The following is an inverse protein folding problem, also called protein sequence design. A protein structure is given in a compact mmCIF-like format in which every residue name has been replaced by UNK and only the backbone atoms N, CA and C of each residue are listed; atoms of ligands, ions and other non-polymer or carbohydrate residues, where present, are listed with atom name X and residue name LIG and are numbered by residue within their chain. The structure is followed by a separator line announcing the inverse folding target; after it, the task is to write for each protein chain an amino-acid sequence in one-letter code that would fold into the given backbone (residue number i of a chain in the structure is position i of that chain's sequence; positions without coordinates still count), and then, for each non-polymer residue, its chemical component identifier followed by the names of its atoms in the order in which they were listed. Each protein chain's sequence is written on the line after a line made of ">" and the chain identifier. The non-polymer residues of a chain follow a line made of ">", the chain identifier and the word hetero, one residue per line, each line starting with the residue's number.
data_IF_282494877491
#
_entry.id   IF_282494877491
#
_cell.length_a   1.000
_cell.length_b   1.000
_cell.length_c   1.000
_cell.angle_alpha   90.00
_cell.angle_beta   90.00
_cell.angle_gamma   90.00
#
_symmetry.space_group_name_H-M   'P 1'
#
loop_
_entity.id
_entity.type
_entity.pdbx_description
1 polymer ?
#
# COMPACT_ATOMS: atom_id res chain seq x y z
N UNK A 1 13.54 -14.78 14.62
CA UNK A 1 14.83 -14.38 15.27
C UNK A 1 14.61 -13.10 16.20
N UNK A 2 15.24 -12.87 17.50
CA UNK A 2 14.91 -11.94 18.02
C UNK A 2 15.69 -10.59 17.71
N UNK A 3 14.99 -9.91 17.63
CA UNK A 3 16.14 -8.11 17.90
C UNK A 3 16.64 -8.51 19.30
N UNK A 4 17.79 -8.84 19.27
CA UNK A 4 18.59 -8.51 20.84
C UNK A 4 18.92 -6.92 20.80
N UNK A 5 19.79 -6.44 20.33
CA UNK A 5 20.74 -5.07 20.26
C UNK A 5 20.20 -4.47 19.07
N UNK A 6 19.64 -3.02 19.51
CA UNK A 6 20.08 -1.66 18.68
C UNK A 6 20.73 -0.56 19.25
N UNK A 7 21.53 -0.78 17.50
CA UNK A 7 22.75 0.48 17.69
C UNK A 7 21.88 1.93 16.90
N UNK A 8 21.80 2.75 18.05
CA UNK A 8 21.80 3.69 17.66
C UNK A 8 22.83 4.69 17.20
N UNK A 9 22.99 5.29 16.10
CA UNK A 9 24.45 5.93 15.66
C UNK A 9 23.45 7.01 15.31
N UNK A 10 23.69 8.33 16.40
CA UNK A 10 23.78 9.76 16.55
C UNK A 10 24.46 10.12 14.98
N UNK A 11 23.86 11.29 14.65
CA UNK A 11 25.65 12.19 13.59
C UNK A 11 25.97 13.13 15.27
N UNK A 12 27.12 13.41 15.47
CA UNK A 12 27.74 14.50 16.35
C UNK A 12 27.62 15.96 15.73
N UNK A 13 27.24 15.98 14.92
CA UNK A 13 26.62 17.39 14.10
C UNK A 13 25.96 17.23 12.67
N UNK A 14 25.28 18.70 12.52
CA UNK A 14 24.72 18.47 11.37
C UNK A 14 25.74 18.38 10.44
N UNK A 15 25.08 17.37 9.59
CA UNK A 15 25.54 16.19 7.88
C UNK A 15 24.39 17.57 7.02
N UNK A 16 25.86 18.16 5.95
CA UNK A 16 25.33 18.49 4.88
C UNK A 16 25.41 17.78 3.77
N UNK A 17 23.90 17.61 3.69
CA UNK A 17 23.62 16.49 2.26
C UNK A 17 23.36 17.28 1.06
N UNK A 18 23.74 16.93 0.32
CA UNK A 18 24.47 17.82 -1.46
C UNK A 18 23.06 18.74 -1.88
N UNK A 19 22.07 17.34 -1.86
CA UNK A 19 20.69 17.59 -2.55
C UNK A 19 19.57 17.38 -1.54
N UNK A 20 18.97 17.31 -0.46
CA UNK A 20 18.07 17.48 0.06
C UNK A 20 17.87 18.77 0.93
N UNK A 21 16.32 19.66 0.66
CA UNK A 21 15.54 20.60 1.02
C UNK A 21 14.88 20.51 1.98
N UNK A 22 15.27 19.80 3.26
CA UNK A 22 13.88 19.79 4.28
C UNK A 22 13.72 20.94 5.18
N UNK A 23 12.49 21.66 4.03
CA UNK A 23 12.16 22.99 4.54
C UNK A 23 11.99 23.31 5.80
N UNK A 24 10.99 23.41 6.48
CA UNK A 24 10.41 23.29 8.17
C UNK A 24 11.24 22.17 9.11
N UNK A 25 11.73 21.49 7.95
CA UNK A 25 12.03 19.90 9.05
C UNK A 25 10.41 19.52 9.86
N UNK A 26 11.02 19.28 11.13
CA UNK A 26 10.36 18.59 12.05
C UNK A 26 10.18 19.41 13.32
N UNK A 27 9.71 21.06 12.92
CA UNK A 27 10.07 21.50 13.54
C UNK A 27 8.34 21.74 14.28
N UNK A 28 7.96 22.27 15.59
CA UNK A 28 7.29 22.38 16.18
C UNK A 28 6.43 23.66 16.59
N UNK A 29 4.92 23.38 15.76
CA UNK A 29 4.13 24.29 15.59
C UNK A 29 3.99 25.21 14.01
N UNK A 30 4.57 24.06 12.80
CA UNK A 30 5.18 24.42 11.30
C UNK A 30 4.18 23.42 10.46
N UNK A 31 3.09 23.08 10.92
CA UNK A 31 2.76 22.09 10.17
C UNK A 31 1.32 21.61 10.27
N UNK A 32 0.78 21.45 9.18
CA UNK A 32 -0.75 21.35 8.85
C UNK A 32 -1.03 19.55 9.55
N UNK A 33 -0.04 19.05 9.70
CA UNK A 33 -0.20 17.11 9.59
C UNK A 33 1.31 16.42 10.66
N UNK A 34 0.75 15.58 11.06
CA UNK A 34 1.82 14.63 11.48
C UNK A 34 2.95 14.15 10.47
N UNK A 35 3.98 14.25 10.63
CA UNK A 35 5.29 13.94 9.91
C UNK A 35 5.32 12.18 9.61
N UNK A 36 5.31 11.82 8.23
CA UNK A 36 5.21 10.40 7.73
C UNK A 36 6.68 10.26 7.50
N UNK A 37 7.57 9.51 8.22
CA UNK A 37 9.13 8.89 8.19
C UNK A 37 8.63 7.26 7.96
N UNK A 38 8.87 7.48 6.17
CA UNK A 38 9.01 5.92 5.95
C UNK A 38 10.79 5.32 5.60
N UNK A 39 10.43 3.93 6.36
CA UNK A 39 11.53 3.58 6.20
C UNK A 39 11.78 2.37 5.20
N UNK A 40 12.72 2.17 4.24
CA UNK A 40 13.06 1.29 3.33
C UNK A 40 13.77 -0.34 4.38
N UNK A 41 13.19 -1.38 4.17
CA UNK A 41 13.87 -2.51 4.76
C UNK A 41 14.29 -3.61 3.66
N UNK A 42 15.29 -4.16 4.00
CA UNK A 42 15.20 -5.50 3.17
C UNK A 42 14.33 -6.80 3.06
N UNK A 43 13.88 -6.76 1.98
CA UNK A 43 12.56 -7.96 1.36
C UNK A 43 12.07 -8.45 2.31
N UNK A 44 13.99 -9.55 2.48
CA UNK A 44 13.99 -10.48 3.00
C UNK A 44 13.66 -11.10 4.54
N UNK A 45 13.97 -9.85 5.47
CA UNK A 45 13.71 -9.06 6.55
C UNK A 45 12.39 -8.09 7.02
N UNK A 46 11.47 -7.68 6.35
CA UNK A 46 10.28 -7.14 6.23
C UNK A 46 9.34 -8.21 7.90
N UNK A 47 9.50 -9.62 7.86
CA UNK A 47 8.72 -10.49 9.11
C UNK A 47 9.20 -9.76 10.43
N UNK A 48 10.24 -9.83 10.26
CA UNK A 48 11.38 -9.31 11.24
C UNK A 48 11.42 -8.20 12.34
N UNK A 49 10.65 -6.87 11.24
CA UNK A 49 10.23 -5.63 11.61
C UNK A 49 9.05 -5.76 11.92
N UNK A 50 8.06 -6.30 11.61
CA UNK A 50 6.28 -6.71 12.02
C UNK A 50 6.70 -7.61 13.37
N UNK A 51 7.21 -8.37 13.62
CA UNK A 51 7.76 -9.07 14.71
C UNK A 51 7.84 -7.91 15.84
N UNK A 52 9.07 -7.60 15.77
CA UNK A 52 9.40 -6.59 16.82
C UNK A 52 8.32 -5.83 17.27
N UNK A 53 7.72 -5.05 16.09
CA UNK A 53 6.75 -3.90 16.27
C UNK A 53 5.68 -4.66 17.14
N UNK A 54 5.07 -5.69 16.51
CA UNK A 54 4.04 -6.80 17.56
C UNK A 54 4.86 -6.91 19.28
N UNK A 55 6.02 -7.58 19.07
CA UNK A 55 6.45 -7.51 20.48
C UNK A 55 6.90 -6.53 21.51
N UNK A 56 6.94 -5.68 20.58
CA UNK A 56 7.23 -3.77 21.81
C UNK A 56 6.26 -3.53 22.06
N UNK A 57 5.26 -3.75 21.43
CA UNK A 57 3.46 -2.47 21.25
C UNK A 57 2.50 -3.53 21.83
N UNK A 58 2.30 -4.52 21.42
CA UNK A 58 1.39 -5.92 22.26
C UNK A 58 1.53 -6.43 23.30
N UNK A 59 1.85 -5.39 24.46
CA UNK A 59 1.88 -5.24 25.83
C UNK A 59 0.36 -5.57 26.29
N UNK A 60 1.37 -6.60 27.63
CA UNK A 60 -0.31 -6.86 28.80
C UNK A 60 -1.04 -7.62 27.69
N UNK A 61 -0.91 -8.53 26.88
CA UNK A 61 -1.82 -9.21 26.23
C UNK A 61 -2.68 -8.38 24.89
N UNK A 62 -2.29 -6.96 24.93
CA UNK A 62 -3.47 -6.47 24.27
C UNK A 62 -2.74 -5.91 22.55
N UNK A 63 -3.95 -6.28 21.92
CA UNK A 63 -3.23 -5.68 20.46
C UNK A 63 -3.64 -3.94 20.17
N UNK A 64 -2.41 -3.95 19.27
CA UNK A 64 -2.07 -2.75 19.09
C UNK A 64 -1.50 -2.70 18.33
N UNK A 65 -1.02 -3.20 17.09
CA UNK A 65 -0.24 -3.29 16.05
C UNK A 65 -1.09 -3.92 15.25
N UNK A 66 -1.40 -3.57 14.07
CA UNK A 66 -1.77 -4.68 13.47
C UNK A 66 -1.63 -4.07 11.57
N UNK A 67 -2.15 -4.81 10.30
CA UNK A 67 -2.13 -4.04 9.16
C UNK A 67 -2.94 -3.44 9.45
N UNK A 68 -2.81 -2.79 8.22
CA UNK A 68 -4.22 -1.09 7.29
C UNK A 68 -4.52 -2.45 6.07
N UNK A 69 -6.05 -2.15 5.75
CA UNK A 69 -6.70 -2.13 5.12
C UNK A 69 -6.38 -1.90 3.45
N UNK A 70 -6.47 -2.32 2.44
CA UNK A 70 -6.45 -1.79 1.24
C UNK A 70 -7.96 -2.32 0.50
N UNK A 71 -8.29 -1.22 0.02
CA UNK A 71 -9.54 -1.43 -1.33
C UNK A 71 -9.38 -1.05 -2.17
N UNK A 72 -9.57 -2.11 -3.63
CA UNK A 72 -9.54 -1.87 -4.59
C UNK A 72 -11.02 -1.31 -5.62
N UNK A 73 -10.75 -0.48 -6.31
CA UNK A 73 -12.39 -0.24 -7.21
C UNK A 73 -11.85 -0.89 -8.37
N UNK A 74 -13.28 -0.62 -8.75
CA UNK A 74 -14.09 -1.49 -10.03
C UNK A 74 -13.08 -0.42 -11.19
N UNK A 75 -11.95 -0.57 -11.93
CA UNK A 75 -10.96 0.05 -12.86
C UNK A 75 -11.52 -0.64 -14.61
N UNK A 76 -11.38 0.66 -15.45
CA UNK A 76 -12.17 0.69 -16.85
C UNK A 76 -12.08 -1.38 -17.01
N UNK A 77 -10.90 -1.41 -17.89
CA UNK A 77 -10.80 -2.68 -18.37
C UNK A 77 -11.20 -4.06 -17.27
N UNK A 78 -11.30 -4.26 -15.81
CA UNK A 78 -12.17 -4.94 -15.15
C UNK A 78 -13.64 -4.81 -15.15
N UNK A 79 -13.93 -3.64 -15.06
CA UNK A 79 -15.79 -3.40 -15.62
C UNK A 79 -16.53 -3.64 -16.87
N UNK A 80 -15.27 -3.30 -18.21
CA UNK A 80 -15.48 -3.96 -19.30
C UNK A 80 -15.72 -5.54 -19.13
N UNK A 81 -15.01 -6.03 -18.71
CA UNK A 81 -14.64 -7.70 -18.55
C UNK A 81 -16.13 -8.14 -17.97
N UNK A 82 -16.64 -7.53 -16.57
CA UNK A 82 -17.28 -7.83 -15.93
C UNK A 82 -18.31 -7.56 -16.04
N UNK A 83 -18.76 -6.80 -16.97
CA UNK A 83 -20.27 -6.27 -17.33
C UNK A 83 -20.21 -7.10 -18.62
N UNK A 84 -19.00 -7.08 -19.86
CA UNK A 84 -19.56 -7.73 -21.01
C UNK A 84 -19.50 -10.06 -20.71
N UNK A 85 -19.43 -9.88 -19.66
CA UNK A 85 -19.72 -11.19 -18.99
C UNK A 85 -21.23 -11.75 -18.95
N UNK A 86 -22.03 -10.05 -18.69
CA UNK A 86 -23.24 -10.25 -18.12
C UNK A 86 -23.98 -10.51 -19.54
N UNK A 87 -23.38 -9.75 -20.19
CA UNK A 87 -24.30 -9.54 -21.84
C UNK A 87 -23.36 -10.69 -22.24
N UNK A 88 -23.45 -12.06 -21.88
CA UNK A 88 -22.62 -12.59 -22.48
C UNK A 88 -22.22 -12.52 -24.06
N UNK A 89 -21.52 -11.70 -23.93
CA UNK A 89 -20.14 -11.17 -25.20
C UNK A 89 -19.17 -12.00 -25.01
N UNK A 90 -18.44 -12.43 -26.45
CA UNK A 90 -17.72 -13.84 -25.88
C UNK A 90 -16.01 -13.05 -25.34
N UNK A 91 -16.01 -14.39 -24.57
CA UNK A 91 -14.83 -13.57 -23.60
C UNK A 91 -13.32 -13.28 -24.60
N UNK A 92 -13.21 -14.16 -25.73
CA UNK A 92 -12.23 -14.08 -26.66
C UNK A 92 -12.12 -12.45 -27.27
N UNK A 93 -13.37 -11.97 -27.79
CA UNK A 93 -13.76 -10.63 -27.90
C UNK A 93 -12.61 -9.61 -26.97
N UNK A 94 -13.45 -9.94 -25.75
CA UNK A 94 -13.45 -8.87 -24.62
C UNK A 94 -12.01 -8.90 -24.35
N UNK A 95 -11.53 -9.98 -24.11
CA UNK A 95 -9.74 -9.84 -24.08
C UNK A 95 -9.25 -9.45 -24.77
N UNK A 96 -9.59 -9.42 -26.23
CA UNK A 96 -8.71 -8.97 -27.72
C UNK A 96 -9.25 -7.19 -27.14
N UNK A 97 -10.23 -6.58 -27.25
CA UNK A 97 -10.36 -5.13 -27.32
C UNK A 97 -9.64 -4.71 -26.17
N UNK A 98 -10.18 -5.30 -24.30
CA UNK A 98 -9.00 -4.56 -23.42
C UNK A 98 -7.83 -4.55 -23.03
N UNK A 99 -7.21 -5.52 -24.05
CA UNK A 99 -5.66 -5.52 -24.24
C UNK A 99 -5.42 -4.16 -25.06
N UNK A 100 -6.21 -3.68 -25.98
CA UNK A 100 -5.94 -2.72 -26.69
C UNK A 100 -6.26 -1.25 -26.06
N UNK A 101 -6.68 -1.30 -24.74
CA UNK A 101 -6.86 -0.14 -24.23
C UNK A 101 -5.61 0.18 -23.36
N UNK A 102 -5.35 1.33 -23.68
CA UNK A 102 -4.11 1.42 -22.71
C UNK A 102 -4.21 1.79 -21.17
N UNK A 103 -3.03 1.30 -20.27
CA UNK A 103 -3.28 1.24 -18.64
C UNK A 103 -3.66 2.07 -18.18
N UNK A 104 -4.01 2.59 -17.35
CA UNK A 104 -5.17 3.99 -16.42
C UNK A 104 -5.85 4.64 -17.57
N UNK A 105 -5.78 4.21 -18.59
CA UNK A 105 -7.44 4.67 -19.35
C UNK A 105 -8.35 5.11 -18.41
N UNK A 106 -9.00 6.36 -18.87
CA UNK A 106 -10.07 6.80 -17.85
C UNK A 106 -11.14 7.06 -18.99
N UNK A 107 -12.16 6.88 -18.11
CA UNK A 107 -13.79 6.75 -18.98
C UNK A 107 -13.79 7.70 -20.34
N UNK A 108 -13.10 8.92 -20.08
CA UNK A 108 -13.31 9.98 -21.42
C UNK A 108 -12.17 9.33 -22.48
N UNK A 109 -10.53 8.51 -21.70
CA UNK A 109 -9.84 8.17 -22.60
C UNK A 109 -10.33 6.97 -23.68
N UNK A 110 -10.72 5.86 -22.97
CA UNK A 110 -11.73 5.25 -23.70
C UNK A 110 -12.43 5.37 -25.45
N UNK A 111 -13.10 6.62 -25.56
CA UNK A 111 -13.72 7.24 -26.69
C UNK A 111 -12.46 7.81 -27.35
N UNK A 112 -11.60 8.83 -26.45
CA UNK A 112 -10.16 8.75 -27.31
C UNK A 112 -9.54 8.02 -28.02
N UNK A 113 -9.14 6.89 -27.67
CA UNK A 113 -8.58 5.53 -28.61
C UNK A 113 -9.54 5.29 -29.03
N UNK A 114 -11.04 5.00 -28.81
CA UNK A 114 -11.80 4.73 -29.64
C UNK A 114 -11.70 5.34 -30.96
N UNK A 115 -11.68 6.56 -30.54
CA UNK A 115 -11.45 7.69 -32.24
C UNK A 115 -10.41 7.21 -33.13
N UNK A 116 -9.62 6.78 -32.68
CA UNK A 116 -8.15 6.68 -33.39
C UNK A 116 -8.22 4.69 -33.68
N UNK A 117 -8.58 4.09 -32.92
CA UNK A 117 -8.79 3.02 -33.06
C UNK A 117 -10.49 2.14 -33.68
N UNK A 118 -10.29 1.81 -34.89
CA UNK A 118 -11.75 1.73 -35.43
C UNK A 118 -11.88 0.31 -34.29
N UNK A 119 -11.18 -0.90 -33.79
CA UNK A 119 -12.34 -2.02 -33.60
C UNK A 119 -12.46 -1.87 -32.32
N UNK A 120 -11.87 -0.62 -31.66
CA UNK A 120 -12.34 -0.62 -30.27
C UNK A 120 -13.88 0.35 -30.75
N UNK A 121 -13.88 1.23 -31.34
CA UNK A 121 -14.96 1.76 -31.65
C UNK A 121 -16.36 0.41 -32.51
N UNK A 122 -15.71 0.18 -33.45
CA UNK A 122 -16.88 -1.26 -33.32
C UNK A 122 -17.38 -1.54 -32.71
N UNK A 123 -16.17 -2.25 -31.58
CA UNK A 123 -17.19 -2.66 -30.19
C UNK A 123 -18.03 -2.21 -29.33
N UNK A 124 -17.85 -0.64 -29.14
CA UNK A 124 -18.45 0.21 -28.56
C UNK A 124 -19.72 0.31 -29.16
N UNK A 125 -19.43 0.61 -30.47
CA UNK A 125 -21.37 0.41 -31.44
C UNK A 125 -21.90 -0.88 -31.15
N UNK A 126 -21.32 -2.15 -31.43
CA UNK A 126 -21.89 -3.36 -31.09
C UNK A 126 -22.26 -3.48 -29.68
N UNK A 127 -22.05 -3.21 -28.88
CA UNK A 127 -22.08 -3.48 -27.32
C UNK A 127 -22.29 -2.12 -26.65
N UNK A 128 -23.34 -1.69 -27.49
CA UNK A 128 -23.79 -0.20 -26.37
C UNK A 128 -24.08 -0.39 -25.22
N UNK A 129 -25.06 -1.42 -24.57
CA UNK A 129 -25.47 -1.81 -23.34
C UNK A 129 -24.47 -2.07 -22.39
N UNK A 130 -23.39 -2.51 -23.17
CA UNK A 130 -22.30 -3.11 -22.39
C UNK A 130 -21.12 -1.39 -21.66
N UNK A 131 -21.33 -0.64 -22.13
CA UNK A 131 -20.47 0.39 -22.37
C UNK A 131 -21.60 1.43 -21.44
N UNK A 132 -22.43 1.51 -21.83
CA UNK A 132 -23.71 2.27 -20.95
C UNK A 132 -24.07 1.61 -19.60
N UNK A 133 -23.87 0.56 -18.86
CA UNK A 133 -23.70 -0.04 -17.69
C UNK A 133 -22.30 0.16 -16.89
N UNK A 134 -21.09 -0.55 -17.66
CA UNK A 134 -19.75 0.20 -17.41
C UNK A 134 -19.62 1.41 -16.41
N UNK A 135 -20.15 2.60 -16.94
CA UNK A 135 -20.28 3.46 -16.48
C UNK A 135 -20.82 3.80 -15.04
N UNK A 136 -22.11 3.13 -14.66
CA UNK A 136 -22.35 3.18 -13.34
C UNK A 136 -21.22 2.30 -12.16
N UNK A 137 -20.85 1.49 -13.08
CA UNK A 137 -19.86 0.55 -12.06
C UNK A 137 -18.45 1.27 -11.73
N UNK A 138 -18.35 2.45 -12.54
CA UNK A 138 -16.48 2.71 -12.68
C UNK A 138 -16.37 3.32 -10.68
N UNK A 139 -15.10 2.84 -10.21
CA UNK A 139 -14.63 3.81 -8.81
C UNK A 139 -15.69 3.05 -7.75
N UNK A 140 -16.61 2.08 -8.51
CA UNK A 140 -17.18 1.20 -7.38
C UNK A 140 -16.37 0.40 -5.79
N UNK A 141 -16.30 0.20 -5.51
CA UNK A 141 -15.21 -0.84 -4.51
C UNK A 141 -15.66 -2.37 -4.71
N UNK A 142 -14.32 -2.73 -5.08
CA UNK A 142 -14.58 -4.47 -5.45
C UNK A 142 -13.75 -5.30 -4.67
N UNK A 143 -13.20 -5.34 -3.88
CA UNK A 143 -12.24 -5.92 -3.04
C UNK A 143 -11.83 -5.15 -1.87
N UNK A 144 -11.83 -5.99 -0.85
CA UNK A 144 -10.99 -5.66 -0.12
C UNK A 144 -9.64 -6.52 0.44
N UNK A 145 -8.11 -6.10 0.43
CA UNK A 145 -7.26 -6.77 1.19
C UNK A 145 -6.37 -6.23 2.36
N UNK A 146 -5.48 -6.83 2.54
CA UNK A 146 -4.57 -6.86 3.57
C UNK A 146 -3.28 -5.56 2.96
N UNK A 147 -2.93 -4.23 3.58
CA UNK A 147 -2.11 -3.61 3.03
C UNK A 147 -0.61 -4.17 2.95
N UNK A 148 0.01 -4.41 2.03
CA UNK A 148 1.44 -4.67 1.83
C UNK A 148 2.28 -4.13 2.72
N UNK A 149 2.04 -3.17 3.02
CA UNK A 149 3.54 -1.99 3.85
C UNK A 149 2.80 -1.75 4.85
N UNK A 150 2.04 -0.48 5.04
CA UNK A 150 1.31 -0.22 6.41
C UNK A 150 0.51 -0.74 7.38
N UNK A 151 1.53 -0.94 8.56
CA UNK A 151 1.08 -1.05 9.79
C UNK A 151 0.82 -0.12 10.79
N UNK A 152 -0.07 -0.30 11.48
CA UNK A 152 -0.68 0.77 12.38
C UNK A 152 -0.84 0.17 13.75
N UNK A 153 -0.37 1.23 14.25
CA UNK A 153 0.10 1.29 16.12
C UNK A 153 -0.81 2.17 16.78
N UNK A 154 -1.60 1.92 17.71
CA UNK A 154 -2.72 2.53 18.17
C UNK A 154 -2.01 2.59 19.88
N UNK A 155 -2.20 4.06 20.83
CA UNK A 155 -1.87 4.27 21.83
C UNK A 155 -2.65 2.82 22.45
N UNK A 156 -1.56 2.83 23.93
CA UNK A 156 -2.13 1.92 25.00
C UNK A 156 -3.15 2.30 25.80
N UNK A 157 -3.77 3.72 25.76
CA UNK A 157 -4.80 3.98 26.05
C UNK A 157 -5.54 5.21 25.68
N UNK A 158 -7.01 5.21 25.91
CA UNK A 158 -8.03 6.16 25.55
C UNK A 158 -8.44 6.64 26.32
N UNK A 159 -8.86 8.09 26.69
CA UNK A 159 -9.57 8.63 27.89
C UNK A 159 -9.11 8.44 29.10
N UNK A 160 -7.58 8.15 29.56
CA UNK A 160 -7.65 7.56 30.36
C UNK A 160 -7.08 6.44 31.29
N UNK A 161 -8.06 5.35 30.16
CA UNK A 161 -8.21 3.85 30.41
C UNK A 161 -7.20 2.93 29.19
N UNK A 162 -7.03 1.43 29.65
CA UNK A 162 -6.40 1.19 28.95
C UNK A 162 -7.06 0.48 27.82
N UNK A 163 -6.54 1.18 26.61
CA UNK A 163 -6.94 0.88 24.86
C UNK A 163 -6.30 -0.25 24.48
N UNK A 164 -7.60 -0.92 23.23
CA UNK A 164 -7.04 -2.10 22.54
C UNK A 164 -7.52 -1.12 20.54
N UNK A 165 -6.56 -1.75 19.29
CA UNK A 165 -7.12 -1.77 18.42
C UNK A 165 -8.00 -1.51 18.07
N UNK A 166 -9.18 -1.87 18.67
CA UNK A 166 -10.60 -1.65 18.33
C UNK A 166 -11.17 -0.50 18.79
N UNK A 167 -10.58 -0.14 20.06
CA UNK A 167 -11.40 1.42 20.49
C UNK A 167 -11.04 2.32 19.86
N UNK A 168 -9.95 2.09 18.73
CA UNK A 168 -9.76 3.65 17.76
C UNK A 168 -10.31 3.43 16.38
N UNK A 169 -10.42 2.17 15.75
CA UNK A 169 -11.11 2.05 14.64
C UNK A 169 -11.49 0.91 14.26
N UNK A 170 -12.90 0.41 13.54
CA UNK A 170 -13.04 -0.49 12.92
C UNK A 170 -12.01 -2.07 12.72
N UNK A 171 -11.97 -2.87 12.95
CA UNK A 171 -11.32 -4.10 12.63
C UNK A 171 -11.57 -5.39 11.93
N UNK A 172 -11.48 -6.17 11.33
CA UNK A 172 -11.65 -7.50 10.51
C UNK A 172 -10.47 -8.54 10.71
N UNK A 173 -10.66 -9.69 11.00
CA UNK A 173 -9.93 -10.74 10.60
C UNK A 173 -10.00 -10.87 9.23
N UNK A 174 -8.84 -11.39 8.78
CA UNK A 174 -8.41 -11.48 7.65
C UNK A 174 -7.37 -12.56 7.64
N UNK A 175 -7.49 -14.51 7.34
CA UNK A 175 -5.83 -14.89 7.05
C UNK A 175 -5.60 -15.32 8.43
N UNK A 176 -6.17 -15.06 9.28
CA UNK A 176 -5.64 -14.91 10.73
C UNK A 176 -5.10 -13.85 11.48
N UNK A 177 -4.89 -13.01 10.60
CA UNK A 177 -4.45 -11.54 10.55
C UNK A 177 -5.37 -10.63 11.32
N UNK A 178 -5.49 -9.57 12.41
CA UNK A 178 -6.12 -8.44 12.42
C UNK A 178 -6.06 -7.25 11.33
N UNK A 179 -6.53 -6.64 11.04
CA UNK A 179 -6.58 -5.75 9.52
C UNK A 179 -7.52 -4.87 9.94
N UNK A 180 -6.88 -3.56 9.37
CA UNK A 180 -8.00 -2.20 9.70
C UNK A 180 -8.98 -1.96 8.55
N UNK A 181 -10.59 -1.91 8.87
CA UNK A 181 -11.14 -1.39 8.15
C UNK A 181 -11.38 -0.28 7.02
N UNK A 182 -10.45 0.69 7.70
CA UNK A 182 -8.92 1.76 6.95
C UNK A 182 -8.24 1.70 6.23
N UNK A 183 -8.19 2.28 5.40
CA UNK A 183 -7.08 2.01 4.48
C UNK A 183 -6.15 3.01 5.20
N UNK A 184 -4.78 2.91 4.78
CA UNK A 184 -3.84 3.54 4.96
C UNK A 184 -3.71 5.67 5.42
N UNK A 185 -4.22 5.84 4.26
CA UNK A 185 -4.59 7.43 4.10
C UNK A 185 -5.69 7.66 5.62
N UNK A 186 -7.02 6.81 5.07
CA UNK A 186 -7.69 6.92 6.20
C UNK A 186 -6.98 7.11 7.78
N UNK A 187 -6.58 6.05 7.99
CA UNK A 187 -5.93 6.07 9.63
C UNK A 187 -4.92 7.19 9.50
N UNK A 188 -4.31 7.80 8.64
CA UNK A 188 -3.65 9.21 8.64
C UNK A 188 -4.58 10.20 9.06
N UNK A 189 -5.84 10.55 8.62
CA UNK A 189 -6.63 11.53 9.05
C UNK A 189 -7.23 11.34 10.08
N UNK A 190 -7.38 10.52 10.64
CA UNK A 190 -8.10 10.16 11.64
C UNK A 190 -7.08 10.31 13.16
N UNK A 191 -5.29 10.72 12.76
CA UNK A 191 -4.10 10.69 13.80
C UNK A 191 -3.58 9.77 14.25
N UNK A 192 -3.85 8.39 13.67
CA UNK A 192 -3.24 7.40 14.35
C UNK A 192 -1.66 7.23 13.82
N UNK A 193 -0.65 6.40 14.64
CA UNK A 193 0.43 6.34 14.10
C UNK A 193 0.10 4.86 12.94
N UNK A 194 0.24 5.26 11.66
CA UNK A 194 0.78 3.88 10.28
C UNK A 194 2.46 4.33 10.57
N UNK A 195 3.29 3.28 10.41
CA UNK A 195 4.62 2.99 9.72
C UNK A 195 4.02 2.37 8.63
N UNK A 196 4.65 2.73 7.44
CA UNK A 196 5.01 1.82 6.23
C UNK A 196 6.31 0.71 5.89
N UNK A 197 6.07 -0.06 6.29
CA UNK A 197 7.02 -1.43 6.50
C UNK A 197 7.22 -2.33 5.07
N UNK A 198 8.11 -0.67 4.09
CA UNK A 198 8.50 -1.61 2.92
C UNK A 198 9.15 -2.62 2.80
N UNK A 199 9.51 -3.15 1.65
CA UNK A 199 9.91 -4.59 1.22
C UNK A 199 10.28 -4.40 0.29
N UNK A 200 12.13 -4.24 0.32
CA UNK A 200 12.80 -3.51 -0.50
C UNK A 200 13.99 -4.07 -1.59
N UNK A 201 13.51 -4.91 -2.80
CA UNK A 201 14.24 -5.97 -3.23
C UNK A 201 15.68 -5.66 -3.00
N UNK A 202 16.40 -4.24 -3.96
CA UNK A 202 17.41 -3.97 -3.76
C UNK A 202 18.54 -4.13 -2.70
N UNK A 203 17.83 -3.87 -1.35
CA UNK A 203 18.62 -3.93 0.05
C UNK A 203 18.73 -4.91 0.01
N UNK A 204 17.99 -6.28 -0.22
CA UNK A 204 18.27 -7.32 -0.28
C UNK A 204 18.92 -8.26 -0.86
N UNK A 205 19.11 -6.95 -2.44
CA UNK A 205 20.84 -7.77 -3.34
C UNK A 205 21.62 -7.34 -2.66
N UNK A 206 21.68 -6.15 -2.36
CA UNK A 206 23.18 -5.32 -1.87
C UNK A 206 23.59 -6.08 -0.61
N UNK A 207 22.90 -6.79 0.37
CA UNK A 207 23.08 -7.15 1.08
C UNK A 207 23.77 -8.61 0.98
N UNK A 208 23.10 -9.24 -0.08
CA UNK A 208 23.69 -10.29 -0.84
C UNK A 208 25.03 -10.38 -1.26
N UNK A 209 25.30 -9.31 -1.86
CA UNK A 209 26.69 -8.85 -2.62
C UNK A 209 27.82 -8.51 -1.91
N UNK A 210 27.27 -7.70 -0.17
CA UNK A 210 27.77 -7.65 0.50
C UNK A 210 28.59 -8.93 1.58
N UNK A 211 28.10 -9.86 1.96
CA UNK A 211 28.00 -10.86 2.20
C UNK A 211 29.10 -12.04 1.28
N UNK A 212 28.54 -11.61 0.25
CA UNK A 212 29.69 -12.50 -1.11
C UNK A 212 31.42 -12.08 -0.97
N UNK A 213 30.96 -10.79 -0.90
CA UNK A 213 32.71 -10.16 -0.74
C UNK A 213 33.54 -10.38 0.44
N UNK A 214 32.46 -10.00 1.29
CA UNK A 214 32.96 -10.19 2.94
C UNK A 214 33.78 -11.78 2.66
N UNK A 215 33.30 -13.02 2.56
CA UNK A 215 33.06 -14.16 1.93
C UNK A 215 34.25 -15.06 1.59
N UNK A 216 34.73 -14.18 0.18
CA UNK A 216 35.45 -14.14 -1.26
C UNK A 216 37.22 -13.83 -0.68
N UNK A 217 36.93 -12.30 -0.12
CA UNK A 217 37.68 -11.12 0.08
C UNK A 217 38.59 -10.79 1.30
N UNK A 218 37.74 -11.87 2.41
CA UNK A 218 38.03 -11.32 3.74
C UNK A 218 37.80 -9.96 4.45
N UNK A 219 36.97 -9.14 4.17
CA UNK A 219 36.50 -8.05 3.84
C UNK A 219 35.63 -8.19 5.21
N UNK A 220 35.33 -7.08 5.72
CA UNK A 220 34.20 -6.88 7.11
C UNK A 220 33.75 -5.08 6.53
N UNK A 221 32.83 -5.17 5.39
CA UNK A 221 31.75 -3.96 5.10
C UNK A 221 30.82 -4.11 5.62
#
# INVERSE_FOLDING_TARGET
>A
MKVTHIRIRKADGPLTVMDAFVDKGLTEGGHASLPDIDVDYASDRRQEIKDYLEERYNADGRQRVFSAGTFTTMKLKAALKDVARVHRVPHSIVNYITAMIDDGTDWTGLFRQAASNRKLRDFIQTYPLVIEDVQGLLGQPKAASIHASAIVVTPDTRDGRPAECFDFLPVRKMDGALVSEFDGYSVDEIGLLKEDVLATKELAKLSAVIALVNRNFGQEL
#
